data_IF_435962300243
#
_entry.id   IF_435962300243
#
_cell.length_a   1.000
_cell.length_b   1.000
_cell.length_c   1.000
_cell.angle_alpha   90.00
_cell.angle_beta   90.00
_cell.angle_gamma   90.00
#
_symmetry.space_group_name_H-M   'P 1'
#
loop_
_entity.id
_entity.type
_entity.pdbx_description
1 polymer ?
#
# COMPACT_ATOMS: atom_id res chain seq x y z
N UNK A 1 -18.44 -12.60 4.26
CA UNK A 1 -17.68 -11.97 4.82
C UNK A 1 -16.58 -11.25 4.41
N UNK A 2 -15.90 -9.69 4.72
CA UNK A 2 -14.49 -9.39 3.78
C UNK A 2 -13.38 -10.17 4.22
N UNK A 3 -13.17 -10.72 4.84
CA UNK A 3 -12.13 -12.24 5.03
C UNK A 3 -12.53 -13.25 3.81
N UNK A 4 -14.10 -13.61 3.90
CA UNK A 4 -14.01 -14.52 2.46
C UNK A 4 -13.82 -14.47 1.10
N UNK A 5 -14.53 -12.98 0.64
CA UNK A 5 -13.97 -12.24 -0.38
C UNK A 5 -12.09 -12.06 -0.53
N UNK A 6 -11.43 -11.55 0.21
CA UNK A 6 -10.15 -11.85 0.01
C UNK A 6 -9.53 -13.01 0.33
N UNK A 7 -9.66 -14.16 0.51
CA UNK A 7 -9.60 -15.16 0.71
C UNK A 7 -9.77 -15.96 -1.23
N UNK A 8 -11.26 -15.50 -1.13
CA UNK A 8 -11.74 -15.98 -2.51
C UNK A 8 -10.53 -15.46 -4.07
N UNK A 9 -10.26 -13.88 -3.44
CA UNK A 9 -9.54 -13.31 -4.24
C UNK A 9 -8.07 -13.75 -4.28
N UNK A 10 -7.54 -14.91 -3.47
CA UNK A 10 -6.60 -15.73 -3.64
C UNK A 10 -5.30 -14.58 -2.65
N UNK A 11 -5.81 -13.31 -1.86
CA UNK A 11 -4.76 -12.63 -1.19
C UNK A 11 -4.23 -13.34 0.33
N UNK A 12 -3.02 -13.69 0.20
CA UNK A 12 -1.94 -14.08 1.11
C UNK A 12 -1.41 -13.17 1.91
N UNK A 13 -1.34 -11.75 1.66
CA UNK A 13 -0.13 -10.72 2.72
C UNK A 13 -1.55 -9.50 2.34
N UNK A 14 -1.41 -9.08 3.71
CA UNK A 14 -1.92 -7.33 3.64
C UNK A 14 -0.96 -6.33 4.75
N UNK A 15 -1.06 -5.34 3.80
CA UNK A 15 -0.02 -4.12 4.12
C UNK A 15 -1.00 -3.46 4.64
N UNK A 16 -1.34 -3.31 6.19
CA UNK A 16 -1.93 -2.01 6.59
C UNK A 16 -1.45 -0.65 6.86
N UNK A 17 -1.85 0.07 6.31
CA UNK A 17 -0.97 1.89 6.29
C UNK A 17 -1.78 2.20 7.14
N UNK A 18 -3.07 1.89 8.25
CA UNK A 18 -3.92 2.74 8.41
C UNK A 18 -3.65 2.62 10.66
N UNK A 19 -3.21 3.80 11.08
CA UNK A 19 -3.20 3.70 12.60
C UNK A 19 -3.70 3.67 13.30
N UNK A 20 -5.51 3.95 13.01
CA UNK A 20 -6.98 3.55 13.26
C UNK A 20 -7.49 2.41 12.96
N UNK A 21 -6.81 1.46 11.97
CA UNK A 21 -7.57 -0.02 12.04
C UNK A 21 -6.33 -0.98 12.77
N UNK A 22 -7.32 -2.49 13.59
CA UNK A 22 -6.57 -3.22 13.80
C UNK A 22 -5.96 -4.15 12.63
N UNK A 23 -4.97 -4.82 12.24
CA UNK A 23 -4.93 -6.59 11.58
C UNK A 23 -6.54 -7.14 11.79
N UNK A 24 -7.20 -7.40 11.22
CA UNK A 24 -9.08 -7.84 11.22
C UNK A 24 -8.87 -9.44 11.04
N UNK A 25 -7.93 -10.18 10.31
CA UNK A 25 -8.07 -11.40 10.11
C UNK A 25 -6.39 -12.08 10.64
N UNK A 26 -5.72 -12.24 11.40
CA UNK A 26 -4.05 -12.37 11.46
C UNK A 26 -3.95 -13.75 11.58
N UNK A 27 -4.63 -14.59 11.60
CA UNK A 27 -4.86 -15.95 11.54
C UNK A 27 -5.09 -16.34 9.82
N UNK A 28 -5.62 -15.45 8.88
CA UNK A 28 -6.12 -15.83 7.82
C UNK A 28 -4.78 -15.31 6.71
N UNK A 29 -4.32 -14.32 7.11
CA UNK A 29 -3.48 -13.52 6.20
C UNK A 29 -2.10 -13.15 6.77
N UNK A 30 -0.96 -12.93 6.38
CA UNK A 30 0.40 -12.51 6.97
C UNK A 30 0.29 -10.88 6.89
N UNK A 31 0.48 -10.15 7.96
CA UNK A 31 0.45 -8.66 7.50
C UNK A 31 1.57 -7.85 7.97
N UNK A 32 2.20 -7.23 7.37
CA UNK A 32 2.82 -5.42 7.56
C UNK A 32 1.86 -4.20 8.56
N UNK A 33 1.98 -4.31 9.39
CA UNK A 33 1.25 -3.13 9.73
C UNK A 33 2.12 -1.96 9.94
N UNK A 34 1.77 -1.03 9.13
CA UNK A 34 2.26 0.41 8.65
C UNK A 34 1.64 1.37 9.44
N UNK A 35 2.15 1.70 10.96
CA UNK A 35 0.78 2.39 11.30
C UNK A 35 0.67 3.94 11.28
N UNK A 36 0.42 4.63 10.07
CA UNK A 36 0.76 6.09 9.70
C UNK A 36 -0.71 6.62 10.03
N UNK A 37 -0.51 8.38 10.08
CA UNK A 37 -1.70 8.68 10.32
C UNK A 37 -1.79 9.70 8.43
N UNK A 38 -3.10 10.07 8.47
CA UNK A 38 -3.47 10.73 6.91
C UNK A 38 -3.07 11.78 7.37
N UNK A 39 -2.23 12.68 7.05
CA UNK A 39 -2.24 14.25 7.40
C UNK A 39 -0.36 15.01 6.99
N UNK A 40 -0.06 15.79 6.56
CA UNK A 40 1.13 16.20 5.80
C UNK A 40 2.36 16.21 6.40
N UNK A 41 2.44 16.28 7.76
CA UNK A 41 3.71 15.61 8.80
C UNK A 41 4.09 14.20 9.07
N UNK A 42 3.13 13.60 8.09
CA UNK A 42 3.22 11.82 8.55
C UNK A 42 4.52 11.56 7.39
N UNK A 43 5.62 10.94 7.95
CA UNK A 43 6.93 10.37 7.34
C UNK A 43 6.07 8.87 6.80
N UNK A 44 6.10 8.55 5.36
CA UNK A 44 5.94 7.65 4.66
C UNK A 44 7.38 7.03 4.21
N UNK A 45 8.02 7.75 3.78
CA UNK A 45 9.41 7.71 3.14
C UNK A 45 9.92 6.14 3.94
N UNK A 46 10.52 7.28 5.19
CA UNK A 46 10.86 5.80 6.34
C UNK A 46 11.06 4.09 5.91
N UNK A 47 9.28 4.28 5.71
CA UNK A 47 8.35 3.04 5.68
C UNK A 47 8.33 2.18 4.50
N UNK A 48 8.82 3.03 3.20
CA UNK A 48 8.43 2.53 2.13
C UNK A 48 9.38 1.54 1.15
N UNK A 49 10.57 1.52 2.18
CA UNK A 49 11.70 0.27 2.36
C UNK A 49 11.12 -0.81 2.33
N UNK A 50 10.96 -0.85 3.96
CA UNK A 50 10.55 -2.16 4.31
C UNK A 50 8.95 -2.85 3.82
N UNK A 51 7.90 -1.32 3.19
CA UNK A 51 6.82 -2.04 2.67
C UNK A 51 6.74 -2.61 1.43
N UNK A 52 7.85 -2.07 0.51
CA UNK A 52 8.67 -2.63 -0.35
C UNK A 52 8.85 -3.81 -0.78
N UNK A 53 10.17 -4.30 0.26
CA UNK A 53 10.16 -5.37 0.64
C UNK A 53 9.45 -6.83 0.69
N UNK A 54 8.73 -6.17 1.73
CA UNK A 54 7.08 -7.13 2.10
C UNK A 54 6.44 -7.68 0.59
N UNK A 55 6.35 -6.26 0.42
CA UNK A 55 5.38 -7.01 -1.54
C UNK A 55 6.43 -7.59 -2.63
N UNK A 56 7.10 -7.19 -2.36
CA UNK A 56 7.96 -7.81 -3.37
C UNK A 56 8.46 -9.91 -2.99
N UNK A 57 8.88 -9.78 -2.05
CA UNK A 57 9.08 -10.70 -1.24
C UNK A 57 7.94 -11.87 -1.37
N UNK A 58 6.65 -11.42 -1.03
CA UNK A 58 5.11 -11.93 -0.73
C UNK A 58 5.08 -12.30 -2.53
N UNK A 59 5.45 -11.41 -3.62
CA UNK A 59 5.19 -11.59 -5.07
C UNK A 59 5.83 -12.55 -5.48
N UNK A 60 7.35 -12.77 -5.29
CA UNK A 60 7.96 -13.27 -5.63
C UNK A 60 7.77 -15.26 -4.65
N UNK A 61 7.24 -15.06 -3.87
CA UNK A 61 6.61 -16.15 -3.23
C UNK A 61 5.48 -16.75 -4.14
N UNK A 62 4.69 -16.53 -5.01
CA UNK A 62 3.32 -16.67 -5.55
C UNK A 62 2.07 -15.86 -5.28
N UNK A 63 2.61 -15.23 -4.17
CA UNK A 63 1.42 -14.69 -3.34
C UNK A 63 0.16 -13.71 -4.03
N UNK A 64 -0.42 -12.92 -3.08
CA UNK A 64 -0.68 -12.14 -3.79
C UNK A 64 -0.77 -10.97 -2.52
N UNK A 65 -0.85 -9.43 -2.60
CA UNK A 65 -1.07 -8.61 -1.34
C UNK A 65 -1.87 -7.51 -1.64
N UNK A 66 -2.99 -7.64 -0.74
CA UNK A 66 -3.59 -6.27 -0.32
C UNK A 66 -3.04 -5.01 0.58
N UNK A 67 -2.71 -3.53 -0.22
CA UNK A 67 -2.52 -2.39 0.31
C UNK A 67 -3.61 -1.90 0.68
N UNK A 68 -3.70 -1.50 1.96
CA UNK A 68 -5.18 -0.80 2.32
C UNK A 68 -5.05 0.45 3.44
N UNK A 69 -5.80 1.15 3.38
CA UNK A 69 -6.07 2.25 4.46
C UNK A 69 -7.40 2.14 5.11
N UNK A 70 -8.08 3.35 5.64
CA UNK A 70 -9.52 3.50 5.86
C UNK A 70 -10.39 4.29 4.56
N UNK A 71 -9.69 5.21 4.02
CA UNK A 71 -10.29 5.34 2.34
C UNK A 71 -9.50 4.59 0.91
N UNK A 72 -8.67 4.40 1.04
CA UNK A 72 -8.16 3.22 -0.01
C UNK A 72 -7.71 4.36 -0.62
N UNK A 73 -7.93 5.67 -0.38
CA UNK A 73 -6.96 6.96 -1.40
C UNK A 73 -5.86 7.10 -1.26
N UNK A 74 -5.15 7.77 0.19
CA UNK A 74 -3.91 8.55 0.35
C UNK A 74 -2.94 7.48 0.75
N UNK A 75 -2.92 7.11 2.33
CA UNK A 75 -2.12 6.14 2.50
C UNK A 75 -1.25 5.31 1.40
N UNK A 76 -2.75 4.67 1.25
CA UNK A 76 -2.38 3.00 0.50
C UNK A 76 -1.84 3.17 -1.04
N UNK A 77 -2.50 4.44 -1.36
CA UNK A 77 -2.39 5.09 -2.90
C UNK A 77 -0.44 4.99 -2.88
N UNK A 78 -0.45 6.57 -1.99
CA UNK A 78 0.86 7.03 -1.38
C UNK A 78 2.21 5.47 -1.60
N UNK A 79 1.38 4.71 -0.24
CA UNK A 79 2.54 3.28 -0.50
C UNK A 79 2.74 2.32 -2.06
N UNK A 80 1.40 2.44 -2.67
CA UNK A 80 1.46 1.70 -4.01
C UNK A 80 2.30 2.32 -4.78
N UNK A 81 2.42 3.87 -5.11
CA UNK A 81 2.89 4.34 -6.12
C UNK A 81 4.54 4.43 -5.55
N UNK A 82 4.81 4.78 -4.68
CA UNK A 82 6.35 4.28 -4.05
C UNK A 82 6.16 3.12 -4.25
N UNK A 83 6.22 2.00 -3.99
CA UNK A 83 6.67 0.85 -4.37
C UNK A 83 6.84 0.56 -6.50
N UNK A 84 5.75 1.40 -6.93
CA UNK A 84 5.64 1.30 -8.11
C UNK A 84 7.04 1.97 -8.98
N UNK A 85 7.05 2.77 -8.41
CA UNK A 85 8.39 3.77 -8.23
C UNK A 85 9.49 3.21 -8.64
N UNK A 86 9.78 2.17 -7.41
CA UNK A 86 11.14 1.31 -6.94
C UNK A 86 10.88 0.40 -7.99
N UNK A 87 10.00 -0.55 -8.39
CA UNK A 87 9.91 -1.68 -8.99
C UNK A 87 9.84 -1.66 -10.40
N UNK A 88 9.46 -0.34 -11.04
CA UNK A 88 9.74 0.61 -12.73
C UNK A 88 11.05 1.12 -12.58
N UNK A 89 11.85 1.29 -11.47
CA UNK A 89 12.87 2.78 -11.48
C UNK A 89 12.08 4.04 -12.41
N UNK A 90 11.06 4.29 -12.32
CA UNK A 90 10.40 5.98 -12.30
C UNK A 90 11.26 6.82 -11.03
N UNK A 91 11.93 7.66 -11.87
CA UNK A 91 11.96 8.96 -11.01
C UNK A 91 10.89 10.08 -11.07
N UNK A 92 10.21 9.85 -11.64
CA UNK A 92 8.76 10.55 -11.66
C UNK A 92 7.49 10.38 -11.31
N UNK A 93 7.17 10.79 -10.02
CA UNK A 93 5.94 10.66 -9.27
C UNK A 93 4.46 10.47 -9.82
N UNK A 94 4.41 11.55 -10.94
CA UNK A 94 3.28 11.41 -11.88
C UNK A 94 3.38 10.69 -12.77
N UNK A 95 3.98 10.03 -13.40
CA UNK A 95 3.98 8.51 -14.19
C UNK A 95 3.68 7.36 -13.48
N UNK A 96 4.11 7.50 -11.97
CA UNK A 96 3.67 6.17 -11.38
C UNK A 96 2.39 6.59 -10.71
N UNK A 97 1.59 7.71 -9.93
CA UNK A 97 0.46 7.99 -9.97
C UNK A 97 -0.53 7.54 -11.42
N UNK A 98 -0.36 8.12 -12.08
CA UNK A 98 -0.74 7.37 -13.61
C UNK A 98 -1.07 5.93 -14.11
N UNK A 99 -0.12 5.52 -13.65
CA UNK A 99 0.16 3.44 -13.35
C UNK A 99 -1.03 2.76 -12.73
N UNK A 100 -0.59 4.44 -11.27
CA UNK A 100 -2.14 3.79 -10.49
C UNK A 100 -3.52 3.89 -10.56
N UNK A 101 -3.44 5.09 -11.12
CA UNK A 101 -4.96 5.92 -11.35
C UNK A 101 -5.70 5.22 -12.38
N UNK A 102 -4.74 4.30 -13.70
CA UNK A 102 -5.36 3.66 -14.72
C UNK A 102 -6.01 2.28 -14.16
N UNK A 103 -5.53 1.67 -13.13
CA UNK A 103 -6.01 0.83 -12.58
C UNK A 103 -7.08 0.75 -11.33
N UNK A 104 -7.08 1.91 -10.17
CA UNK A 104 -7.70 2.56 -9.45
C UNK A 104 -7.94 4.00 -9.64
N UNK A 105 -8.97 4.65 -9.95
CA UNK A 105 -9.31 6.39 -10.64
C UNK A 105 -9.22 6.88 -8.96
N UNK A 106 -9.20 6.15 -7.77
CA UNK A 106 -9.67 6.98 -6.55
C UNK A 106 -8.61 6.89 -5.96
N UNK A 107 -7.28 6.57 -6.56
CA UNK A 107 -6.03 6.84 -6.04
C UNK A 107 -5.42 8.59 -6.10
N UNK A 108 -5.67 9.05 -4.59
CA UNK A 108 -5.38 10.37 -4.74
C UNK A 108 -4.39 10.50 -3.02
N UNK A 109 -3.19 10.05 -3.05
CA UNK A 109 -2.26 10.89 -1.88
C UNK A 109 -2.28 12.44 -1.79
N UNK A 110 -2.39 12.56 -0.39
CA UNK A 110 -2.22 14.05 0.34
C UNK A 110 -1.09 15.12 -0.05
N UNK A 111 -0.78 15.79 -0.68
CA UNK A 111 0.31 16.56 -1.29
C UNK A 111 1.42 16.19 -0.23
N UNK A 112 1.11 16.40 0.95
CA UNK A 112 2.45 16.00 1.82
C UNK A 112 3.47 14.47 1.64
N UNK A 113 2.26 13.47 1.32
CA UNK A 113 3.04 12.26 0.86
C UNK A 113 3.16 12.71 -0.71
N UNK A 114 2.85 13.41 -1.43
CA UNK A 114 3.49 13.40 -2.89
C UNK A 114 4.48 14.02 -2.79
N UNK A 115 5.10 14.95 -1.85
CA UNK A 115 6.52 15.63 -1.77
C UNK A 115 7.56 14.53 -1.09
N UNK A 116 7.16 13.67 -0.52
CA UNK A 116 8.42 12.75 -0.20
C UNK A 116 8.07 11.53 -1.42
N UNK A 117 7.52 11.31 -2.44
CA UNK A 117 7.49 10.22 -3.73
C UNK A 117 8.77 10.71 -4.37
#
# INVERSE_FOLDING_TARGET
TRRKALEAAGVTHVVNCAKELPCAHPASFTYLHVPAADVDGQDLLGLWAETSDFVDDALAAGGRVLVHCAGGHSRSGATVVAWLMRRRDLRDADAALELARARRPVVKPIPGFVDQL
#
